data_IF_514208843284
#
_entry.id   IF_514208843284
#
_cell.length_a   1.000
_cell.length_b   1.000
_cell.length_c   1.000
_cell.angle_alpha   90.00
_cell.angle_beta   90.00
_cell.angle_gamma   90.00
#
_symmetry.space_group_name_H-M   'P 1'
#
loop_
_entity.id
_entity.type
_entity.pdbx_description
1 polymer ?
#
# COMPACT_ATOMS: atom_id res chain seq x y z
N UNK A 1 6.19 24.55 -24.17
CA UNK A 1 4.26 24.25 -24.34
C UNK A 1 3.67 25.35 -23.08
N UNK A 2 3.93 25.01 -22.14
CA UNK A 2 3.22 24.90 -19.82
C UNK A 2 3.76 26.68 -19.85
N UNK A 3 5.70 26.99 -20.39
CA UNK A 3 6.19 27.90 -20.74
C UNK A 3 5.57 28.75 -20.82
N UNK A 4 4.86 28.52 -22.09
CA UNK A 4 4.33 29.79 -22.72
C UNK A 4 2.88 30.09 -22.84
N UNK A 5 2.46 29.33 -21.94
CA UNK A 5 0.65 29.40 -21.48
C UNK A 5 0.56 30.12 -20.03
N UNK A 6 1.44 29.77 -19.38
CA UNK A 6 1.24 30.43 -18.22
C UNK A 6 0.10 30.01 -16.98
N UNK A 7 -0.40 29.08 -17.58
CA UNK A 7 -1.44 28.68 -16.48
C UNK A 7 -1.64 27.17 -16.87
N UNK A 8 -1.66 26.28 -15.65
CA UNK A 8 -2.15 24.73 -15.31
C UNK A 8 -2.40 24.03 -16.78
N UNK A 9 -1.95 22.96 -17.44
CA UNK A 9 -3.19 22.74 -18.34
C UNK A 9 -3.01 21.05 -18.15
N UNK A 10 -4.15 20.57 -19.06
CA UNK A 10 -4.30 19.18 -19.08
C UNK A 10 -3.49 17.93 -19.84
N UNK A 11 -3.51 17.01 -19.49
CA UNK A 11 -2.66 16.55 -20.38
C UNK A 11 -3.24 16.29 -22.08
N UNK A 12 -4.55 16.54 -21.97
CA UNK A 12 -5.86 16.54 -23.76
C UNK A 12 -5.06 18.35 -23.94
N UNK A 13 -4.74 18.72 -23.04
CA UNK A 13 -4.42 20.23 -23.96
C UNK A 13 -3.16 20.16 -24.17
N UNK A 14 -2.41 19.58 -24.00
CA UNK A 14 -1.14 19.19 -24.17
C UNK A 14 -0.61 18.54 -25.22
N UNK A 15 -1.27 17.68 -25.34
CA UNK A 15 -1.17 16.73 -26.48
C UNK A 15 -1.06 16.90 -27.68
N UNK A 16 -2.01 18.02 -28.48
CA UNK A 16 -1.77 18.63 -29.65
C UNK A 16 -0.82 19.69 -30.03
N UNK A 17 0.49 19.30 -28.87
CA UNK A 17 1.83 20.44 -29.59
C UNK A 17 2.84 19.22 -29.31
N UNK A 18 2.45 17.82 -28.82
CA UNK A 18 3.28 17.35 -28.70
C UNK A 18 3.69 16.04 -29.93
N UNK A 19 3.07 16.82 -31.11
CA UNK A 19 2.53 15.62 -32.68
C UNK A 19 2.14 14.56 -32.38
N UNK A 20 1.11 14.09 -33.30
CA UNK A 20 0.32 12.53 -33.70
C UNK A 20 1.46 11.82 -32.98
N UNK A 21 0.68 10.63 -32.36
CA UNK A 21 1.21 9.46 -31.60
C UNK A 21 1.23 8.95 -30.28
N UNK A 22 1.68 10.42 -29.42
CA UNK A 22 1.77 10.70 -27.96
C UNK A 22 0.63 10.09 -27.52
N UNK A 23 0.37 8.82 -26.25
CA UNK A 23 -0.75 8.89 -25.88
C UNK A 23 -0.66 9.55 -24.63
N UNK A 24 -1.86 9.85 -23.83
CA UNK A 24 -2.10 10.71 -22.96
C UNK A 24 -1.40 9.94 -21.38
N UNK A 25 -1.36 8.63 -21.37
CA UNK A 25 -0.67 7.72 -20.18
C UNK A 25 0.77 8.46 -20.29
N UNK A 26 1.35 8.04 -21.39
CA UNK A 26 2.97 8.85 -21.35
C UNK A 26 3.55 10.24 -21.18
N UNK A 27 2.34 10.73 -22.00
CA UNK A 27 2.20 12.30 -21.48
C UNK A 27 2.21 12.48 -19.83
N UNK A 28 1.19 11.99 -18.99
CA UNK A 28 0.96 11.41 -17.39
C UNK A 28 2.43 11.51 -17.18
N UNK A 29 2.75 9.97 -17.34
CA UNK A 29 4.00 9.13 -16.85
C UNK A 29 5.50 10.40 -17.19
N UNK A 30 5.73 10.64 -17.97
CA UNK A 30 6.57 11.92 -17.92
C UNK A 30 6.60 13.03 -17.53
N UNK A 31 5.56 13.60 -17.35
CA UNK A 31 5.24 14.63 -16.40
C UNK A 31 5.58 14.90 -14.67
N UNK A 32 4.81 13.42 -14.59
CA UNK A 32 5.03 12.80 -13.28
C UNK A 32 6.54 12.75 -12.92
N UNK A 33 7.58 11.98 -14.44
CA UNK A 33 8.68 11.54 -13.70
C UNK A 33 9.71 12.81 -13.71
N UNK A 34 9.78 14.19 -14.20
CA UNK A 34 9.95 15.32 -14.60
C UNK A 34 9.78 16.10 -13.39
N UNK A 35 11.06 16.39 -13.15
CA UNK A 35 11.21 17.31 -11.86
C UNK A 35 10.55 18.87 -11.67
N UNK A 36 10.67 19.29 -12.72
CA UNK A 36 10.18 20.44 -13.48
C UNK A 36 8.72 21.15 -13.58
N UNK A 37 7.96 19.00 -13.56
CA UNK A 37 6.09 20.10 -13.27
C UNK A 37 5.99 19.52 -11.99
N UNK A 38 4.72 19.96 -11.99
CA UNK A 38 4.04 20.16 -10.44
C UNK A 38 2.84 19.80 -11.09
N UNK A 39 2.10 18.90 -10.25
CA UNK A 39 0.37 18.63 -10.33
C UNK A 39 -0.46 19.63 -9.57
N UNK A 40 -1.40 20.14 -10.56
CA UNK A 40 -1.46 21.70 -9.76
C UNK A 40 -3.07 21.04 -9.45
N UNK A 41 -3.58 20.15 -9.93
CA UNK A 41 -5.03 19.57 -9.78
C UNK A 41 -4.75 18.02 -9.89
N UNK A 42 -5.65 17.24 -9.80
CA UNK A 42 -5.68 15.60 -10.26
C UNK A 42 -5.86 15.73 -11.71
N UNK A 43 -6.56 16.06 -12.23
CA UNK A 43 -6.43 17.03 -13.97
C UNK A 43 -5.38 17.33 -14.56
N UNK A 44 -4.41 18.63 -14.08
CA UNK A 44 -3.71 19.66 -14.64
C UNK A 44 -2.43 19.70 -13.92
N UNK A 45 -1.35 20.13 -14.80
CA UNK A 45 0.10 20.09 -14.96
C UNK A 45 0.40 21.18 -14.63
N UNK A 46 1.19 22.11 -14.01
CA UNK A 46 1.94 23.40 -14.22
C UNK A 46 3.00 23.05 -13.89
N UNK A 47 4.04 24.22 -14.37
CA UNK A 47 5.68 24.22 -13.99
C UNK A 47 6.08 24.95 -12.75
N UNK A 48 6.48 24.16 -11.86
CA UNK A 48 7.42 24.38 -10.61
C UNK A 48 7.82 25.77 -10.19
N UNK A 49 8.33 26.16 -11.25
CA UNK A 49 8.92 27.81 -11.38
C UNK A 49 7.58 29.01 -11.16
N UNK A 50 6.30 28.57 -11.36
CA UNK A 50 5.38 29.17 -11.32
C UNK A 50 4.93 29.34 -9.54
N UNK A 51 5.67 28.60 -8.66
CA UNK A 51 5.27 28.43 -7.70
C UNK A 51 4.05 28.35 -7.03
N UNK A 52 3.04 27.15 -7.78
CA UNK A 52 1.82 27.26 -7.57
C UNK A 52 1.80 26.25 -6.59
N UNK A 53 0.53 26.43 -6.16
CA UNK A 53 0.27 24.99 -4.85
C UNK A 53 0.11 23.78 -5.08
N UNK A 54 1.51 22.84 -5.16
CA UNK A 54 1.25 21.64 -5.63
C UNK A 54 -0.04 20.75 -4.81
N UNK A 55 -0.88 20.12 -5.54
CA UNK A 55 -1.77 19.57 -5.58
C UNK A 55 -1.52 18.49 -4.20
N UNK A 56 -1.92 19.02 -3.48
CA UNK A 56 -1.71 17.98 -2.26
C UNK A 56 -2.39 16.87 -2.39
N UNK A 57 -3.67 16.59 -3.30
CA UNK A 57 -4.39 15.35 -3.14
C UNK A 57 -5.64 15.94 -1.97
N UNK A 58 -6.50 14.88 -2.32
CA UNK A 58 -7.94 15.05 -1.60
C UNK A 58 -7.70 15.29 -0.90
N UNK A 59 -6.79 14.09 0.19
CA UNK A 59 -6.54 14.82 1.91
C UNK A 59 -6.04 15.82 2.01
N UNK A 60 -5.27 16.50 1.23
CA UNK A 60 -4.73 18.17 1.88
C UNK A 60 -6.00 18.90 1.80
N UNK A 61 -6.46 18.57 0.69
CA UNK A 61 -7.97 19.39 0.52
C UNK A 61 -8.80 19.30 1.59
N UNK A 62 -9.11 18.32 2.10
CA UNK A 62 -9.79 17.80 3.13
C UNK A 62 -9.34 18.55 4.44
N UNK A 63 -7.83 18.31 4.53
CA UNK A 63 -7.12 19.19 5.72
C UNK A 63 -7.37 20.87 5.13
N UNK A 64 -7.17 20.83 4.23
CA UNK A 64 -7.10 22.32 4.20
C UNK A 64 -8.65 23.38 4.29
N UNK A 65 -10.24 22.27 4.00
CA UNK A 65 -11.08 22.85 5.05
C UNK A 65 -11.68 22.76 6.34
N UNK A 66 -10.82 21.49 6.86
CA UNK A 66 -10.91 21.97 8.24
C UNK A 66 -10.50 22.53 8.88
N UNK A 67 -9.15 22.94 8.13
CA UNK A 67 -8.40 24.29 9.25
C UNK A 67 -8.87 25.71 9.01
N UNK A 68 -9.74 26.07 7.75
CA UNK A 68 -10.29 27.21 7.20
C UNK A 68 -11.46 27.16 8.25
N UNK A 69 -12.20 25.95 8.77
CA UNK A 69 -13.39 25.94 9.69
C UNK A 69 -13.06 26.04 11.12
N UNK A 70 -11.43 26.47 11.38
CA UNK A 70 -11.23 26.23 12.91
C UNK A 70 -10.80 24.63 13.34
N UNK A 71 -10.41 24.15 12.69
CA UNK A 71 -9.61 22.64 12.74
C UNK A 71 -11.48 21.61 12.88
N UNK A 72 -12.55 22.05 12.87
CA UNK A 72 -13.45 20.82 12.59
C UNK A 72 -14.38 21.04 11.82
N UNK A 73 -15.18 20.13 10.74
CA UNK A 73 -15.93 20.49 9.80
C UNK A 73 -17.32 19.45 10.34
N UNK A 74 -18.57 20.45 9.85
CA UNK A 74 -19.21 18.89 9.36
C UNK A 74 -19.00 18.43 8.19
N UNK A 75 -19.39 17.10 8.29
CA UNK A 75 -18.81 16.33 7.02
C UNK A 75 -19.79 16.12 5.65
N UNK A 76 -20.88 16.75 6.05
CA UNK A 76 -21.89 17.02 4.75
C UNK A 76 -21.28 18.25 4.04
N UNK A 77 -21.20 19.27 4.80
CA UNK A 77 -20.75 20.26 4.87
C UNK A 77 -19.21 20.63 3.64
N UNK A 78 -18.71 19.94 4.71
CA UNK A 78 -17.22 19.29 3.43
C UNK A 78 -17.20 18.53 2.36
N UNK A 79 -18.15 17.60 1.78
CA UNK A 79 -18.37 17.41 0.87
C UNK A 79 -19.10 17.85 -0.25
N UNK A 80 -19.89 19.12 0.16
CA UNK A 80 -20.62 19.77 -0.54
C UNK A 80 -19.68 20.68 -1.08
N UNK A 81 -18.57 21.54 -0.12
CA UNK A 81 -17.55 22.59 -0.49
C UNK A 81 -16.75 22.01 -1.88
N UNK A 82 -16.21 20.95 -1.09
CA UNK A 82 -15.18 20.00 -2.02
C UNK A 82 -15.82 19.51 -3.23
N UNK A 83 -16.87 19.69 -3.33
CA UNK A 83 -17.83 18.85 -4.69
C UNK A 83 -18.00 20.04 -5.55
N UNK A 84 -18.37 21.11 -4.72
CA UNK A 84 -18.23 22.28 -5.33
C UNK A 84 -17.28 23.10 -6.65
N UNK A 85 -16.07 22.86 -5.27
CA UNK A 85 -14.56 23.45 -6.08
C UNK A 85 -13.65 22.75 -6.78
N UNK A 86 -14.02 21.55 -6.42
CA UNK A 86 -13.70 20.23 -7.25
C UNK A 86 -14.38 19.45 -7.81
N UNK A 87 -14.47 19.83 -9.25
CA UNK A 87 -15.75 18.82 -10.10
C UNK A 87 -15.33 17.50 -10.36
N UNK A 88 -14.26 17.50 -10.51
CA UNK A 88 -13.59 15.89 -10.59
C UNK A 88 -13.36 15.07 -9.74
N UNK A 89 -13.52 15.08 -8.48
CA UNK A 89 -13.15 14.30 -7.12
C UNK A 89 -14.73 13.82 -6.57
N UNK A 90 -15.43 12.86 -7.26
CA UNK A 90 -16.21 11.88 -6.76
C UNK A 90 -16.49 12.18 -5.39
N UNK A 91 -17.69 11.84 -4.97
CA UNK A 91 -18.24 12.45 -3.07
C UNK A 91 -17.78 10.99 -3.02
N UNK A 92 -17.78 9.66 -2.99
CA UNK A 92 -16.98 8.43 -3.15
C UNK A 92 -15.63 8.64 -2.20
N UNK A 93 -14.69 9.14 -3.17
CA UNK A 93 -13.25 9.24 -2.87
C UNK A 93 -13.12 10.17 -1.64
N UNK A 94 -14.06 11.07 -1.86
CA UNK A 94 -13.87 12.13 -0.48
C UNK A 94 -14.21 11.17 0.80
N UNK A 95 -15.48 10.14 0.79
CA UNK A 95 -15.52 9.25 1.71
C UNK A 95 -14.58 8.13 2.26
N UNK A 96 -14.26 7.70 1.32
CA UNK A 96 -13.27 7.14 1.78
C UNK A 96 -11.85 7.73 1.89
N UNK A 97 -11.21 8.74 1.61
CA UNK A 97 -10.35 9.52 2.29
C UNK A 97 -11.14 9.88 4.03
N UNK A 98 -11.97 9.82 3.92
CA UNK A 98 -12.56 10.53 5.67
C UNK A 98 -12.53 9.03 6.54
N UNK A 99 -12.99 7.70 6.46
CA UNK A 99 -13.26 6.69 6.48
C UNK A 99 -11.91 6.10 6.46
N UNK A 100 -10.87 5.66 5.64
CA UNK A 100 -9.94 4.58 5.47
C UNK A 100 -8.72 5.57 5.24
N UNK A 101 -8.54 6.73 5.98
CA UNK A 101 -7.49 7.21 5.98
C UNK A 101 -7.47 7.08 7.27
N UNK A 102 -6.04 7.19 8.16
CA UNK A 102 -5.77 7.60 9.54
C UNK A 102 -5.50 9.26 9.75
N UNK A 103 -5.48 9.83 8.55
CA UNK A 103 -5.27 11.77 8.81
C UNK A 103 -6.45 12.32 9.54
N UNK A 104 -7.46 11.65 9.48
CA UNK A 104 -8.83 12.44 10.00
C UNK A 104 -9.44 11.20 11.00
N UNK A 105 -10.76 11.95 12.08
CA UNK A 105 -10.97 11.80 13.32
C UNK A 105 -12.44 12.33 12.52
N UNK A 106 -13.46 11.14 12.38
CA UNK A 106 -14.83 11.14 12.03
C UNK A 106 -15.66 10.39 12.90
N UNK A 107 -16.76 11.63 13.30
CA UNK A 107 -17.91 11.16 14.37
C UNK A 107 -19.27 10.23 13.28
N UNK A 108 -18.66 10.58 12.01
CA UNK A 108 -20.39 10.50 10.79
C UNK A 108 -20.83 12.17 10.74
N UNK A 109 -20.79 12.77 11.55
CA UNK A 109 -21.31 14.20 12.02
C UNK A 109 -20.42 14.99 11.52
N UNK A 110 -19.25 15.27 12.00
CA UNK A 110 -17.92 16.03 11.85
C UNK A 110 -17.04 15.17 11.68
N UNK A 111 -15.91 16.15 11.15
CA UNK A 111 -14.62 15.70 10.95
C UNK A 111 -13.59 16.71 11.33
N UNK A 112 -12.31 15.70 11.89
CA UNK A 112 -11.50 16.54 12.13
C UNK A 112 -9.82 16.09 11.81
N UNK A 113 -9.17 16.83 11.92
CA UNK A 113 -7.42 15.74 11.85
C UNK A 113 -6.96 15.37 13.07
N UNK A 114 -6.59 13.88 12.39
CA UNK A 114 -5.62 13.13 13.75
C UNK A 114 -4.62 13.84 14.34
N UNK A 115 -4.48 13.76 16.07
CA UNK A 115 -3.49 14.68 16.38
C UNK A 115 -2.67 13.86 16.99
N UNK A 116 -1.50 14.08 17.37
CA UNK A 116 -0.78 12.90 18.86
C UNK A 116 -1.77 12.30 19.57
N UNK A 117 -2.39 13.04 20.33
CA UNK A 117 -3.64 12.61 21.39
C UNK A 117 -4.35 11.46 20.86
N UNK A 118 -4.48 11.19 19.84
CA UNK A 118 -5.23 10.56 18.95
C UNK A 118 -5.30 8.71 19.57
N UNK A 119 -6.40 7.97 19.61
CA UNK A 119 -5.44 6.94 20.01
C UNK A 119 -5.72 5.83 18.31
N UNK A 120 -4.64 5.01 18.19
CA UNK A 120 -4.49 4.42 16.71
C UNK A 120 -5.71 3.27 17.01
N UNK A 121 -6.23 3.25 15.70
CA UNK A 121 -7.41 1.77 15.61
C UNK A 121 -6.64 0.64 15.94
N UNK A 122 -7.11 -0.44 16.77
CA UNK A 122 -6.64 -1.60 16.87
C UNK A 122 -5.89 -2.14 15.83
N UNK A 123 -5.08 -2.83 15.67
CA UNK A 123 -4.39 -3.35 14.41
C UNK A 123 -4.40 -5.23 14.70
N UNK A 124 -5.11 -5.83 13.73
CA UNK A 124 -5.50 -7.13 14.03
C UNK A 124 -4.17 -8.20 14.18
N UNK A 125 -3.58 -9.22 14.87
CA UNK A 125 -2.78 -9.76 15.14
C UNK A 125 -2.31 -10.52 13.31
N UNK A 126 -1.12 -10.47 13.19
CA UNK A 126 -0.34 -10.69 11.96
C UNK A 126 -1.30 -12.36 11.49
N UNK A 127 -1.78 -13.26 11.90
CA UNK A 127 -2.31 -14.34 11.65
C UNK A 127 -3.60 -13.97 10.63
N UNK A 128 -4.48 -12.59 10.92
CA UNK A 128 -5.69 -11.96 10.15
C UNK A 128 -5.08 -12.16 8.47
N UNK A 129 -3.31 -11.94 8.27
CA UNK A 129 -3.31 -11.38 7.13
C UNK A 129 -2.77 -12.41 6.46
N UNK A 130 -3.26 -12.87 5.02
CA UNK A 130 -3.12 -13.36 3.81
C UNK A 130 -1.73 -13.91 3.73
N UNK A 131 -1.65 -14.96 3.24
CA UNK A 131 0.20 -15.66 2.96
C UNK A 131 0.96 -14.72 4.26
N UNK A 132 0.75 -14.27 5.00
CA UNK A 132 1.83 -14.09 6.29
C UNK A 132 2.42 -15.41 7.25
N UNK A 133 3.03 -15.45 7.29
CA UNK A 133 3.55 -16.67 8.92
C UNK A 133 4.85 -15.72 9.82
N UNK A 134 4.69 -16.29 11.08
CA UNK A 134 5.71 -15.80 11.74
C UNK A 134 6.40 -17.69 11.64
N UNK A 135 8.24 -16.96 11.91
CA UNK A 135 9.58 -18.14 12.07
C UNK A 135 10.00 -17.93 13.34
N UNK A 136 9.88 -18.45 14.48
CA UNK A 136 10.58 -18.07 15.65
C UNK A 136 10.14 -16.47 16.02
N UNK A 137 10.90 -15.79 16.68
CA UNK A 137 10.36 -14.13 17.21
C UNK A 137 11.44 -13.19 16.17
N UNK A 138 12.35 -13.47 15.93
CA UNK A 138 12.62 -12.45 14.62
C UNK A 138 12.23 -12.58 13.25
N UNK A 139 11.48 -13.92 12.70
CA UNK A 139 11.56 -14.01 11.48
C UNK A 139 9.80 -13.64 10.84
N UNK A 140 9.55 -13.02 9.76
CA UNK A 140 8.11 -12.69 9.52
C UNK A 140 8.37 -12.70 7.53
N UNK A 141 7.44 -13.82 7.79
CA UNK A 141 7.19 -14.50 6.23
C UNK A 141 6.04 -14.12 5.56
N UNK A 142 6.26 -13.50 3.85
CA UNK A 142 4.93 -12.43 3.35
C UNK A 142 5.13 -13.42 2.00
N UNK A 143 4.24 -14.00 1.70
CA UNK A 143 3.94 -14.80 0.34
C UNK A 143 3.14 -13.62 -0.49
N UNK A 144 3.49 -13.21 -1.15
CA UNK A 144 2.60 -12.61 -2.54
C UNK A 144 2.63 -12.53 -3.87
N UNK A 145 1.80 -12.98 -3.67
CA UNK A 145 1.35 -12.88 -6.10
C UNK A 145 1.76 -12.60 -6.57
N UNK A 146 2.87 -12.60 -7.51
CA UNK A 146 3.67 -11.88 -8.70
C UNK A 146 2.28 -11.57 -9.62
N UNK A 147 1.95 -9.87 -9.65
CA UNK A 147 0.75 -9.08 -9.98
C UNK A 147 1.63 -8.48 -11.28
N UNK A 148 1.56 -7.98 -12.72
CA UNK A 148 1.85 -7.28 -13.60
C UNK A 148 2.38 -6.00 -12.74
N UNK A 149 1.51 -5.32 -12.24
CA UNK A 149 1.87 -4.17 -11.54
C UNK A 149 3.58 -4.31 -10.48
N UNK A 150 3.31 -5.42 -9.87
CA UNK A 150 5.06 -5.43 -9.09
C UNK A 150 5.85 -5.30 -10.11
N UNK A 151 5.76 -6.42 -10.94
CA UNK A 151 6.80 -6.53 -12.21
C UNK A 151 7.09 -5.12 -12.99
N UNK A 152 5.79 -4.14 -13.25
CA UNK A 152 6.19 -2.78 -13.28
C UNK A 152 7.14 -2.04 -12.37
N UNK A 153 6.75 -2.38 -11.24
CA UNK A 153 7.50 -1.68 -10.08
C UNK A 153 6.65 -0.84 -9.39
N UNK A 154 5.63 -1.18 -9.16
CA UNK A 154 4.54 -0.48 -8.44
C UNK A 154 5.09 -0.83 -6.96
N UNK A 155 4.81 0.03 -5.53
CA UNK A 155 5.04 -0.82 -4.38
C UNK A 155 3.32 -1.41 -4.50
N UNK A 156 3.46 -2.20 -3.35
CA UNK A 156 2.39 -3.15 -2.75
C UNK A 156 2.25 -3.00 -1.53
N UNK A 157 0.38 -2.86 -1.40
CA UNK A 157 -0.11 -2.80 -0.27
C UNK A 157 -0.40 -3.86 0.95
N UNK A 158 0.15 -3.36 2.16
CA UNK A 158 0.49 -4.59 3.16
C UNK A 158 -1.44 -4.38 3.79
N UNK A 159 -1.00 -5.52 4.64
CA UNK A 159 -1.81 -5.42 5.46
C UNK A 159 -1.92 -4.85 7.00
N UNK A 160 -2.46 -4.11 7.37
CA UNK A 160 -1.74 -3.44 8.89
C UNK A 160 -1.00 -4.40 9.73
N UNK A 161 -1.93 -5.48 9.87
CA UNK A 161 -1.00 -6.37 10.80
C UNK A 161 0.58 -7.36 10.42
N UNK A 162 0.99 -7.45 8.96
CA UNK A 162 2.20 -7.05 8.66
C UNK A 162 3.17 -6.55 8.89
N UNK A 163 2.97 -4.59 8.47
CA UNK A 163 3.67 -4.05 9.03
C UNK A 163 3.63 -3.64 10.39
N UNK A 164 2.61 -4.01 11.28
CA UNK A 164 3.08 -4.47 12.91
C UNK A 164 4.00 -5.43 13.62
N UNK A 165 3.55 -6.32 12.88
CA UNK A 165 4.76 -7.60 12.79
C UNK A 165 5.77 -7.19 12.37
N UNK A 166 6.03 -5.85 11.54
CA UNK A 166 7.73 -5.88 10.90
C UNK A 166 7.82 -4.41 12.27
N UNK A 167 7.14 -4.59 13.46
CA UNK A 167 7.08 -3.03 13.76
C UNK A 167 7.07 -1.78 13.76
N UNK A 168 6.26 -1.31 12.73
CA UNK A 168 5.39 -0.23 12.23
C UNK A 168 4.32 0.35 12.76
N UNK A 169 4.55 1.49 13.47
CA UNK A 169 2.90 1.91 13.44
C UNK A 169 2.72 3.13 12.18
N UNK A 170 1.32 3.46 12.38
CA UNK A 170 1.00 4.09 11.33
C UNK A 170 1.39 6.01 11.85
N UNK A 171 2.27 6.31 10.62
CA UNK A 171 2.89 7.48 10.42
C UNK A 171 4.52 7.25 10.36
N UNK A 172 4.69 6.14 10.26
CA UNK A 172 6.34 5.56 10.60
C UNK A 172 6.72 5.18 9.08
N UNK A 173 7.99 4.89 8.85
CA UNK A 173 8.64 4.52 8.07
C UNK A 173 9.71 3.44 8.10
N UNK A 174 9.98 2.26 8.12
CA UNK A 174 11.17 1.68 8.40
C UNK A 174 11.82 0.78 6.82
N UNK A 175 12.94 0.58 6.58
CA UNK A 175 13.86 0.15 5.55
C UNK A 175 14.42 -0.94 5.89
N UNK A 176 14.27 -2.16 4.93
CA UNK A 176 14.67 -3.26 5.11
C UNK A 176 16.45 -3.58 3.71
N UNK A 177 17.28 -3.79 4.28
CA UNK A 177 18.29 -4.33 3.45
C UNK A 177 18.11 -5.55 2.98
N UNK A 178 18.37 -5.57 1.77
CA UNK A 178 18.01 -6.59 0.38
C UNK A 178 19.60 -6.64 -0.57
N UNK A 179 19.64 -7.82 -0.90
CA UNK A 179 21.02 -7.75 -2.20
C UNK A 179 20.92 -6.95 -3.07
N UNK A 180 19.41 -6.17 -3.34
CA UNK A 180 19.11 -5.74 -4.47
C UNK A 180 19.15 -3.62 -3.93
N UNK A 181 19.85 -3.38 -3.22
CA UNK A 181 19.13 -2.39 -2.39
C UNK A 181 18.15 -2.27 -1.29
N UNK A 182 18.20 -1.38 -0.06
CA UNK A 182 17.22 -1.43 0.49
C UNK A 182 15.29 -0.88 -0.05
N UNK A 183 14.79 -1.21 1.08
CA UNK A 183 13.41 -1.72 0.26
C UNK A 183 12.55 -1.14 1.98
N UNK A 184 11.79 0.43 1.41
CA UNK A 184 11.16 1.13 2.74
C UNK A 184 9.87 0.34 2.93
N UNK A 185 9.63 -0.34 3.71
CA UNK A 185 7.84 -0.09 4.45
C UNK A 185 7.54 0.67 4.89
N UNK A 186 6.12 1.85 4.79
CA UNK A 186 5.57 2.55 5.31
C UNK A 186 4.09 3.04 5.27
N UNK A 187 3.70 3.52 6.54
CA UNK A 187 1.98 3.55 7.00
C UNK A 187 1.84 4.98 6.93
N UNK A 188 1.52 5.84 6.11
CA UNK A 188 1.77 6.87 5.67
C UNK A 188 -0.16 7.27 6.28
N UNK A 189 -0.48 8.18 7.03
CA UNK A 189 -1.92 8.61 7.37
C UNK A 189 -2.64 9.19 6.74
N UNK A 190 -2.32 9.72 5.60
CA UNK A 190 -3.36 10.14 4.09
C UNK A 190 -3.40 8.89 3.23
N UNK A 191 -3.18 7.72 3.46
CA UNK A 191 -3.43 6.45 2.71
C UNK A 191 -4.39 5.53 3.14
N UNK A 192 -5.24 5.31 1.91
CA UNK A 192 -6.86 5.14 1.85
C UNK A 192 -6.82 3.51 2.10
N UNK A 193 -5.25 2.86 1.62
CA UNK A 193 -5.01 1.81 1.11
C UNK A 193 -4.25 0.84 2.56
N UNK A 194 -3.97 1.35 3.63
CA UNK A 194 -3.28 1.19 5.08
C UNK A 194 -1.37 1.46 4.42
N UNK A 195 -0.51 0.36 5.28
CA UNK A 195 0.60 0.51 4.75
C UNK A 195 0.90 -0.40 3.66
N UNK A 196 2.46 0.39 2.85
CA UNK A 196 2.98 0.23 1.91
C UNK A 196 4.25 -0.49 1.61
N UNK A 197 4.95 -1.33 1.34
CA UNK A 197 6.05 -1.96 0.57
C UNK A 197 6.26 -0.94 -0.52
N UNK A 198 7.66 -0.41 -1.07
CA UNK A 198 8.12 -0.23 -2.35
C UNK A 198 8.46 -1.02 -2.57
N UNK A 199 8.72 -0.12 -4.67
CA UNK A 199 9.05 -1.59 -5.30
C UNK A 199 9.67 -2.41 -4.69
N UNK A 200 8.91 -3.55 -5.30
CA UNK A 200 9.93 -5.29 -5.17
C UNK A 200 10.26 -5.87 -6.22
N UNK A 201 10.64 -4.55 -7.30
CA UNK A 201 10.84 -4.98 -8.90
C UNK A 201 12.16 -5.38 -8.84
N UNK A 202 13.35 -4.97 -8.32
CA UNK A 202 15.07 -5.47 -8.56
C UNK A 202 14.86 -6.60 -7.75
N UNK A 203 13.90 -7.12 -6.91
CA UNK A 203 13.76 -8.36 -5.74
C UNK A 203 13.47 -9.32 -7.13
N UNK A 204 12.19 -9.24 -7.71
CA UNK A 204 11.46 -9.98 -8.39
C UNK A 204 12.22 -10.45 -9.46
N UNK A 205 13.11 -9.51 -10.28
CA UNK A 205 13.91 -9.77 -11.09
C UNK A 205 15.73 -10.81 -10.66
N UNK A 206 15.37 -10.27 -9.48
CA UNK A 206 17.07 -11.23 -9.34
C UNK A 206 16.90 -12.75 -8.76
N UNK A 207 15.51 -12.69 -8.82
CA UNK A 207 15.04 -14.36 -8.45
C UNK A 207 14.01 -14.55 -9.46
N UNK A 208 14.32 -13.96 -10.50
CA UNK A 208 13.49 -14.65 -12.17
C UNK A 208 12.17 -14.54 -11.88
N UNK A 209 11.57 -14.07 -11.25
CA UNK A 209 10.02 -14.27 -10.38
C UNK A 209 9.56 -13.97 -11.96
N UNK A 210 8.24 -14.68 -12.60
CA UNK A 210 7.17 -14.29 -13.88
C UNK A 210 5.73 -14.28 -12.96
N UNK A 211 5.32 -13.82 -13.90
CA UNK A 211 3.24 -13.90 -13.66
C UNK A 211 3.05 -15.78 -13.10
N UNK A 212 2.27 -15.80 -12.34
CA UNK A 212 1.74 -16.87 -11.29
C UNK A 212 2.33 -17.07 -10.56
N UNK A 213 4.26 -17.00 -10.33
CA UNK A 213 4.82 -17.33 -8.72
C UNK A 213 4.47 -16.82 -8.26
N UNK A 214 4.78 -17.10 -6.71
CA UNK A 214 4.97 -16.00 -5.38
C UNK A 214 5.87 -15.99 -5.20
N UNK A 215 6.02 -14.27 -5.01
CA UNK A 215 7.10 -13.66 -4.46
C UNK A 215 6.98 -13.62 -2.66
N UNK A 216 7.80 -14.82 -2.11
CA UNK A 216 8.54 -15.01 -0.54
C UNK A 216 9.23 -13.91 -0.47
N UNK A 217 9.05 -13.17 0.51
CA UNK A 217 9.21 -11.89 0.90
C UNK A 217 9.79 -12.41 2.77
N UNK A 218 11.17 -12.34 3.02
CA UNK A 218 11.51 -12.83 4.69
C UNK A 218 12.20 -11.82 5.07
N UNK A 219 11.81 -11.29 6.10
CA UNK A 219 11.94 -10.26 6.77
C UNK A 219 12.67 -10.92 7.99
N UNK A 220 13.71 -10.70 8.28
CA UNK A 220 14.61 -10.67 9.48
C UNK A 220 14.44 -8.96 10.31
N UNK A 221 14.01 -9.42 11.81
CA UNK A 221 14.06 -7.92 12.63
C UNK A 221 14.65 -7.20 12.91
N UNK A 222 15.73 -7.93 14.13
CA UNK A 222 16.70 -7.21 14.70
C UNK A 222 18.00 -6.51 13.79
N UNK A 223 18.28 -6.95 12.91
CA UNK A 223 19.29 -6.58 11.95
C UNK A 223 18.27 -5.95 10.35
N UNK A 224 17.53 -5.90 10.88
CA UNK A 224 16.18 -5.05 9.23
C UNK A 224 16.63 -5.97 7.99
N UNK A 225 16.89 -6.92 8.31
CA UNK A 225 17.07 -7.37 6.33
C UNK A 225 16.03 -8.24 5.91
N UNK A 226 16.09 -8.09 4.54
CA UNK A 226 14.96 -8.33 3.47
C UNK A 226 15.42 -9.50 2.81
N UNK A 227 15.26 -10.90 2.96
CA UNK A 227 15.36 -12.42 1.52
C UNK A 227 14.41 -12.18 0.73
N UNK A 228 14.70 -12.00 -0.78
CA UNK A 228 13.67 -12.58 -1.62
C UNK A 228 13.44 -13.86 -2.39
N UNK A 229 12.49 -14.96 -2.07
CA UNK A 229 12.59 -15.88 -2.77
C UNK A 229 11.33 -16.16 -3.92
N UNK A 230 12.06 -16.69 -5.44
CA UNK A 230 10.33 -17.29 -5.65
C UNK A 230 9.96 -18.61 -5.53
N UNK A 231 8.80 -18.75 -5.08
CA UNK A 231 7.97 -19.94 -5.25
C UNK A 231 7.31 -20.05 -6.71
N UNK A 232 7.63 -21.20 -7.57
CA UNK A 232 7.24 -21.45 -8.47
C UNK A 232 5.62 -21.82 -8.52
N UNK A 233 4.81 -21.35 -9.39
CA UNK A 233 3.55 -22.33 -9.58
C UNK A 233 3.65 -23.64 -9.38
N UNK A 234 4.81 -24.13 -10.10
CA UNK A 234 4.85 -25.67 -9.62
C UNK A 234 4.86 -26.35 -8.17
N UNK A 235 5.49 -25.24 -7.10
CA UNK A 235 5.60 -25.43 -5.86
C UNK A 235 4.38 -25.55 -5.21
N UNK A 236 3.79 -26.64 -5.03
CA UNK A 236 2.46 -26.97 -4.46
C UNK A 236 2.80 -27.93 -2.91
N UNK A 237 1.24 -27.98 -2.50
CA UNK A 237 1.57 -28.81 -0.95
C UNK A 237 1.91 -28.48 0.17
N UNK A 238 3.01 -29.49 0.60
CA UNK A 238 4.17 -29.58 1.92
C UNK A 238 4.88 -28.74 1.44
N UNK A 239 5.52 -29.29 -0.01
CA UNK A 239 6.45 -28.39 -0.30
C UNK A 239 6.27 -26.71 0.30
N UNK A 240 5.44 -26.60 -0.29
CA UNK A 240 4.92 -24.90 -0.57
C UNK A 240 5.00 -24.52 1.17
N UNK A 241 4.24 -25.22 1.53
CA UNK A 241 4.28 -24.99 3.12
C UNK A 241 5.35 -24.63 4.17
N UNK A 242 6.51 -25.89 3.65
CA UNK A 242 7.93 -25.80 4.01
C UNK A 242 8.50 -24.64 3.83
N UNK A 243 8.23 -24.21 2.50
CA UNK A 243 8.99 -22.82 2.52
C UNK A 243 8.24 -21.51 2.91
N UNK A 244 6.99 -21.93 2.77
CA UNK A 244 6.36 -20.52 3.70
C UNK A 244 6.33 -20.13 5.02
N UNK A 245 6.81 -21.65 6.12
CA UNK A 245 7.15 -21.40 7.48
C UNK A 245 8.45 -21.21 7.36
N UNK A 246 9.02 -22.23 6.25
CA UNK A 246 11.11 -21.37 6.86
C UNK A 246 11.53 -22.78 7.32
N UNK A 247 11.04 -23.73 7.97
CA UNK A 247 11.26 -24.69 8.51
C UNK A 247 10.75 -26.19 8.35
N UNK A 248 11.51 -27.48 8.56
CA UNK A 248 10.55 -28.79 8.65
C UNK A 248 9.46 -28.73 9.09
N UNK A 249 8.88 -29.49 7.97
CA UNK A 249 7.20 -29.42 8.42
C UNK A 249 7.09 -31.10 8.57
N UNK A 250 6.36 -31.75 9.80
CA UNK A 250 6.29 -33.00 10.20
C UNK A 250 4.77 -33.16 9.83
N UNK A 251 3.90 -32.39 11.30
CA UNK A 251 2.74 -32.37 11.48
C UNK A 251 2.50 -31.14 10.50
N UNK A 252 1.85 -30.61 9.29
CA UNK A 252 0.92 -29.53 9.14
C UNK A 252 0.24 -28.28 9.84
N UNK A 253 -0.61 -28.95 10.49
CA UNK A 253 -1.09 -28.64 11.73
C UNK A 253 0.04 -27.82 12.87
N UNK A 254 0.09 -28.50 13.29
CA UNK A 254 0.94 -27.96 14.66
C UNK A 254 2.02 -26.85 14.29
N UNK A 255 2.30 -27.30 13.00
CA UNK A 255 3.65 -26.25 12.20
C UNK A 255 2.50 -24.63 12.08
N UNK A 256 1.71 -25.22 11.76
CA UNK A 256 0.36 -23.63 11.03
C UNK A 256 0.88 -22.98 12.71
N UNK A 257 -0.82 -23.63 13.56
CA UNK A 257 -0.66 -23.30 14.43
C UNK A 257 0.55 -22.30 15.33
N UNK A 258 1.52 -23.12 15.61
CA UNK A 258 2.54 -21.96 15.73
C UNK A 258 3.13 -20.81 15.09
N UNK A 259 2.94 -20.95 13.75
CA UNK A 259 3.34 -19.76 12.61
C UNK A 259 2.13 -18.70 12.77
N UNK A 260 1.12 -18.96 13.37
CA UNK A 260 -0.56 -18.61 12.81
C UNK A 260 -0.52 -17.79 15.12
N UNK A 261 -0.25 -18.79 15.15
CA UNK A 261 0.04 -18.10 17.10
C UNK A 261 -1.37 -17.89 17.45
N UNK A 262 -1.89 -19.24 16.80
CA UNK A 262 -3.26 -19.94 17.31
C UNK A 262 -3.61 -21.42 18.28
N UNK A 263 -4.49 -21.48 18.58
CA UNK A 263 -4.72 -23.12 18.77
C UNK A 263 -4.55 -24.27 17.28
N UNK A 264 -4.23 -25.13 17.38
CA UNK A 264 -4.90 -26.32 16.31
C UNK A 264 -6.05 -26.15 16.07
N UNK A 265 -6.46 -26.23 16.80
CA UNK A 265 -8.18 -26.87 16.16
C UNK A 265 -8.64 -25.24 15.43
N UNK A 266 -8.50 -24.42 15.79
CA UNK A 266 -8.42 -23.15 14.73
C UNK A 266 -8.04 -22.94 13.51
N UNK A 267 -6.45 -23.37 13.31
CA UNK A 267 -6.24 -23.40 12.07
C UNK A 267 -6.73 -23.34 10.96
N UNK A 268 -7.77 -24.24 10.41
CA UNK A 268 -8.31 -24.72 9.31
C UNK A 268 -9.35 -22.60 9.29
N UNK A 269 -10.00 -22.67 9.97
CA UNK A 269 -10.59 -21.31 10.25
C UNK A 269 -10.01 -20.12 9.77
N UNK A 270 -9.03 -20.12 10.45
CA UNK A 270 -7.81 -19.00 10.43
C UNK A 270 -7.55 -18.94 8.79
N UNK A 271 -7.32 -19.72 8.01
CA UNK A 271 -6.94 -20.08 7.19
C UNK A 271 -7.66 -19.80 5.87
N UNK A 272 -8.67 -20.19 6.42
CA UNK A 272 -10.29 -19.95 5.29
C UNK A 272 -10.53 -18.29 4.70
N UNK A 273 -10.57 -17.48 6.54
CA UNK A 273 -10.67 -16.75 7.00
C UNK A 273 -9.83 -15.47 6.16
N UNK A 274 -8.99 -15.57 5.90
CA UNK A 274 -7.59 -14.63 5.14
C UNK A 274 -7.51 -14.87 3.77
N UNK A 275 -8.32 -16.84 3.56
CA UNK A 275 -8.27 -16.85 1.79
C UNK A 275 -7.30 -17.50 1.57
N UNK A 276 -6.20 -18.54 2.43
CA UNK A 276 -5.20 -19.24 2.41
C UNK A 276 -6.01 -20.81 2.01
N UNK A 277 -7.00 -20.94 1.09
CA UNK A 277 -7.54 -22.40 0.70
C UNK A 277 -6.67 -23.47 0.64
N UNK A 278 -5.42 -22.99 -0.34
CA UNK A 278 -4.88 -24.19 -0.70
C UNK A 278 -3.55 -25.12 0.49
N UNK A 279 -3.61 -23.91 0.96
CA UNK A 279 -2.62 -23.94 2.36
C UNK A 279 -3.97 -24.88 3.44
N UNK A 280 -5.27 -24.68 3.97
CA UNK A 280 -6.40 -25.11 4.84
C UNK A 280 -6.75 -26.29 3.99
N UNK A 281 -6.83 -26.85 2.57
CA UNK A 281 -6.88 -28.07 2.15
C UNK A 281 -5.68 -28.70 2.61
N UNK A 282 -4.60 -28.73 3.32
CA UNK A 282 -3.49 -29.93 3.72
C UNK A 282 -4.04 -30.13 4.98
N UNK A 283 -4.97 -29.67 5.97
CA UNK A 283 -5.27 -30.22 6.61
C UNK A 283 -6.14 -31.59 7.07
N UNK A 284 -7.33 -31.72 5.72
CA UNK A 284 -7.69 -32.45 5.78
C UNK A 284 -7.24 -33.92 5.11
N UNK A 285 -5.79 -34.12 4.95
CA UNK A 285 -5.31 -35.49 5.02
C UNK A 285 -4.69 -36.24 6.19
#
# INVERSE_FOLDING_TARGET
MLHARHFPATPEEISPALGSGVSLERIREAMSADPRFLRVTRRTWGLRIWDLPAHAGISGEIGARIDAAGGRINTRELITMLRAEIPDVAESSIRTHLTDSLAFISDGATVRRRTADDPWPPVPPLRAARGAYRNGANEIRLALPVKPDLLRGSGQSLHPAVAAALGLSPDERREFDSAQGPVAVLWRLVSTNGPMIASLRAQARAVNAQGLDTLLLIFTLDNASLTVERLGADVTGLARLRRLLGRPVRTPEAALATSLDCPRKDVAAVLRRRGDEDIAALLKS
#
